data_IF_419940443233
#
_entry.id   IF_419940443233
#
_cell.length_a   1.000
_cell.length_b   1.000
_cell.length_c   1.000
_cell.angle_alpha   90.00
_cell.angle_beta   90.00
_cell.angle_gamma   90.00
#
_symmetry.space_group_name_H-M   'P 1'
#
loop_
_entity.id
_entity.type
_entity.pdbx_description
1 polymer ?
#
# COMPACT_ATOMS: atom_id res chain seq x y z
N UNK A 1 28.02 -10.13 1.12
CA UNK A 1 27.03 -10.37 0.15
C UNK A 1 26.82 -9.66 -1.72
N UNK A 2 25.82 -10.36 -2.18
CA UNK A 2 25.52 -9.85 -3.51
C UNK A 2 24.33 -9.58 -3.41
N UNK A 3 23.75 -8.51 -3.28
CA UNK A 3 22.10 -8.63 -3.86
C UNK A 3 21.85 -8.32 -4.96
N UNK A 4 21.20 -9.30 -5.51
CA UNK A 4 20.67 -9.96 -6.46
C UNK A 4 19.19 -9.32 -7.04
N UNK A 5 18.24 -8.96 -5.80
CA UNK A 5 17.11 -8.27 -6.07
C UNK A 5 16.79 -7.09 -5.46
N UNK A 6 17.62 -6.00 -6.07
CA UNK A 6 17.35 -4.57 -5.26
C UNK A 6 15.89 -4.18 -4.62
N UNK A 7 15.27 -4.68 -5.39
CA UNK A 7 13.63 -4.16 -4.91
C UNK A 7 13.24 -4.84 -4.21
N UNK A 8 13.53 -6.55 -3.91
CA UNK A 8 13.12 -6.57 -2.42
C UNK A 8 13.66 -6.54 -1.51
N UNK A 9 14.96 -6.54 -1.50
CA UNK A 9 16.11 -6.28 -0.71
C UNK A 9 15.10 -4.62 -0.13
N UNK A 10 15.05 -3.49 -0.76
CA UNK A 10 14.40 -2.67 -0.14
C UNK A 10 13.14 -2.74 0.67
N UNK A 11 12.31 -3.39 0.01
CA UNK A 11 11.38 -3.97 0.73
C UNK A 11 11.43 -4.51 2.13
N UNK A 12 12.62 -5.09 1.75
CA UNK A 12 12.79 -6.00 3.51
C UNK A 12 13.07 -5.05 4.33
N UNK A 13 14.14 -4.10 3.84
CA UNK A 13 14.73 -3.01 5.08
C UNK A 13 13.80 -2.46 5.28
N UNK A 14 13.01 -1.82 4.24
CA UNK A 14 11.97 -0.87 4.91
C UNK A 14 10.71 -1.55 6.08
N UNK A 15 10.53 -2.92 5.69
CA UNK A 15 9.95 -3.30 6.61
C UNK A 15 10.40 -3.25 8.20
N UNK A 16 11.65 -3.75 8.12
CA UNK A 16 12.40 -3.80 9.72
C UNK A 16 12.13 -2.53 10.13
N UNK A 17 12.53 -1.15 9.23
CA UNK A 17 12.75 -0.06 9.52
C UNK A 17 11.29 0.45 10.58
N UNK A 18 10.09 -0.04 9.89
CA UNK A 18 8.79 0.18 10.16
C UNK A 18 8.68 -0.13 11.57
N UNK A 19 9.04 -1.93 11.75
CA UNK A 19 8.73 -2.74 13.10
C UNK A 19 10.03 -1.62 13.89
N UNK A 20 11.08 -1.06 13.81
CA UNK A 20 11.52 -0.98 14.71
C UNK A 20 11.22 0.95 15.13
N UNK A 21 10.73 1.09 14.58
CA UNK A 21 10.13 2.46 14.33
C UNK A 21 9.18 2.07 15.56
N UNK A 22 8.05 1.19 14.90
CA UNK A 22 6.89 1.09 16.15
C UNK A 22 7.33 0.22 17.45
N UNK A 23 8.38 -0.51 17.24
CA UNK A 23 8.84 -0.58 18.47
C UNK A 23 9.70 0.17 19.87
N UNK A 24 10.14 1.24 18.88
CA UNK A 24 10.92 2.86 19.53
C UNK A 24 9.21 3.43 20.28
N UNK A 25 8.23 3.50 19.30
CA UNK A 25 7.55 4.29 19.78
C UNK A 25 6.49 4.11 20.75
N UNK A 26 6.24 2.50 20.77
CA UNK A 26 5.42 1.81 22.46
C UNK A 26 6.67 1.46 23.35
N UNK A 27 7.45 1.92 23.19
CA UNK A 27 9.16 2.30 24.31
C UNK A 27 8.60 4.03 25.20
N UNK A 28 8.52 4.19 24.15
CA UNK A 28 8.60 5.82 24.17
C UNK A 28 7.13 6.15 25.20
N UNK A 29 6.19 5.47 24.81
CA UNK A 29 4.66 5.32 25.44
C UNK A 29 4.47 4.80 26.43
N UNK A 30 5.31 3.72 26.99
CA UNK A 30 5.08 2.42 27.99
C UNK A 30 3.86 1.31 27.12
N UNK A 31 3.61 1.63 26.69
CA UNK A 31 2.20 1.11 25.99
C UNK A 31 2.66 -0.67 25.01
N UNK A 32 3.02 -1.53 25.88
CA UNK A 32 3.20 -2.84 25.12
C UNK A 32 1.98 -3.56 25.54
N UNK A 33 1.10 -3.30 23.85
CA UNK A 33 0.11 -4.18 23.81
C UNK A 33 0.36 -5.48 23.10
N UNK A 34 -0.19 -6.48 23.49
CA UNK A 34 -0.09 -7.61 22.50
C UNK A 34 -0.27 -7.76 20.99
N UNK A 35 -1.57 -6.80 20.76
CA UNK A 35 -1.02 -6.45 19.08
C UNK A 35 -0.35 -5.79 18.42
N UNK A 36 0.60 -4.78 19.39
CA UNK A 36 1.92 -4.31 18.94
C UNK A 36 2.87 -4.97 18.60
N UNK A 37 3.25 -5.87 19.74
CA UNK A 37 4.57 -6.69 20.00
C UNK A 37 3.65 -8.32 18.65
N UNK A 38 2.75 -8.24 18.67
CA UNK A 38 2.51 -9.62 16.69
C UNK A 38 2.43 -8.54 15.98
N UNK A 39 2.28 -7.48 15.71
CA UNK A 39 2.87 -6.70 14.31
C UNK A 39 4.10 -6.40 14.31
N UNK A 40 4.90 -6.39 14.93
CA UNK A 40 6.40 -5.92 14.85
C UNK A 40 6.66 -7.37 14.92
N UNK A 41 6.69 -8.26 15.20
CA UNK A 41 7.13 -9.80 15.05
C UNK A 41 6.64 -9.84 13.84
N UNK A 42 5.57 -9.93 13.04
CA UNK A 42 5.43 -10.25 11.34
C UNK A 42 6.34 -9.14 10.67
N UNK A 43 6.05 -7.98 11.39
CA UNK A 43 7.18 -7.19 10.17
C UNK A 43 8.71 -7.50 10.19
N UNK A 44 9.25 -7.60 11.44
CA UNK A 44 10.65 -8.59 11.12
C UNK A 44 11.07 -9.69 10.81
N UNK A 45 10.01 -10.90 10.89
CA UNK A 45 9.54 -12.23 10.04
C UNK A 45 9.45 -12.01 8.46
N UNK A 46 8.73 -10.93 8.10
CA UNK A 46 8.41 -10.58 6.50
C UNK A 46 9.52 -10.01 6.07
N UNK A 47 10.22 -8.95 6.68
CA UNK A 47 11.20 -7.85 6.44
C UNK A 47 12.64 -8.78 6.35
N UNK A 48 12.87 -9.89 6.84
CA UNK A 48 14.27 -10.97 7.06
C UNK A 48 13.99 -12.05 6.12
N UNK A 49 12.77 -12.15 5.97
CA UNK A 49 12.23 -12.97 4.51
C UNK A 49 12.82 -12.37 3.36
N UNK A 50 12.45 -11.32 3.50
CA UNK A 50 12.55 -10.68 2.06
C UNK A 50 13.87 -10.17 1.77
N UNK A 51 14.46 -10.06 2.99
CA UNK A 51 16.73 -9.81 2.84
C UNK A 51 16.92 -11.21 2.43
N UNK A 52 16.92 -12.46 3.06
CA UNK A 52 17.03 -13.58 2.60
C UNK A 52 16.69 -13.88 1.17
N UNK A 53 15.37 -13.82 0.75
CA UNK A 53 15.27 -13.81 -0.88
C UNK A 53 16.04 -13.25 -1.52
N UNK A 54 16.33 -11.78 -1.00
CA UNK A 54 16.62 -10.89 -2.23
C UNK A 54 18.37 -11.19 -2.58
N UNK A 55 19.22 -11.56 -1.74
CA UNK A 55 20.41 -11.75 -1.78
C UNK A 55 20.43 -13.90 -2.46
N UNK A 56 19.30 -14.44 -2.57
CA UNK A 56 19.82 -16.15 -3.24
C UNK A 56 19.27 -15.14 -4.66
N UNK A 57 20.33 -16.32 -5.62
CA UNK A 57 20.40 -15.72 -6.79
C UNK A 57 19.64 -16.55 -7.73
N UNK A 58 19.12 -17.65 -7.14
CA UNK A 58 18.01 -18.97 -7.46
C UNK A 58 16.57 -18.25 -7.38
N UNK A 59 16.13 -17.43 -6.31
CA UNK A 59 14.54 -17.10 -5.94
C UNK A 59 14.94 -15.45 -6.78
N UNK A 60 16.14 -14.62 -7.02
CA UNK A 60 15.87 -12.82 -7.62
C UNK A 60 16.17 -13.70 -8.81
N UNK A 61 16.64 -15.23 -9.64
CA UNK A 61 16.18 -15.37 -10.97
C UNK A 61 14.73 -15.78 -11.51
N UNK A 62 14.09 -16.56 -10.28
CA UNK A 62 12.89 -17.06 -10.51
C UNK A 62 11.61 -15.54 -10.42
N UNK A 63 12.01 -14.85 -9.49
CA UNK A 63 11.27 -13.60 -9.53
C UNK A 63 11.36 -12.09 -10.96
N UNK A 64 12.38 -12.97 -11.29
CA UNK A 64 12.49 -12.09 -12.69
C UNK A 64 11.90 -12.79 -14.14
N UNK A 65 12.08 -14.01 -13.79
CA UNK A 65 11.19 -14.96 -14.90
C UNK A 65 10.02 -14.72 -14.97
N UNK A 66 9.36 -14.75 -13.81
CA UNK A 66 8.07 -14.21 -13.85
C UNK A 66 7.66 -12.78 -13.93
N UNK A 67 8.21 -11.70 -13.57
CA UNK A 67 8.23 -10.29 -13.68
C UNK A 67 8.19 -10.12 -15.25
N UNK A 68 8.59 -11.29 -16.26
CA UNK A 68 8.85 -10.92 -17.94
C UNK A 68 7.91 -11.38 -18.39
N UNK A 69 7.17 -12.67 -17.78
CA UNK A 69 5.73 -13.73 -18.58
C UNK A 69 4.78 -12.25 -18.66
N UNK A 70 4.74 -12.11 -20.58
CA UNK A 70 3.49 -11.46 -20.52
C UNK A 70 2.37 -11.86 -19.72
N UNK A 71 1.84 -12.86 -19.34
CA UNK A 71 0.39 -13.40 -19.03
C UNK A 71 0.49 -12.83 -17.74
N UNK A 72 1.64 -12.72 -16.63
CA UNK A 72 1.97 -12.29 -15.07
C UNK A 72 1.38 -10.71 -15.46
N UNK A 73 2.02 -9.90 -16.85
CA UNK A 73 2.37 -8.53 -16.23
C UNK A 73 1.16 -7.99 -17.18
N UNK A 74 0.40 -8.62 -17.60
CA UNK A 74 -1.14 -8.57 -18.39
C UNK A 74 -2.08 -8.77 -17.25
N UNK A 75 -1.98 -9.68 -15.77
CA UNK A 75 -2.70 -9.80 -14.97
C UNK A 75 -2.56 -8.84 -14.28
N UNK A 76 -0.82 -8.39 -13.75
CA UNK A 76 -0.82 -7.01 -13.11
C UNK A 76 -1.40 -5.85 -13.30
N UNK A 77 -1.21 -5.77 -14.49
CA UNK A 77 -1.99 -4.53 -15.18
C UNK A 77 -3.39 -4.45 -15.07
N UNK A 78 -4.09 -5.73 -15.59
CA UNK A 78 -5.90 -5.44 -14.95
C UNK A 78 -5.96 -5.39 -13.54
N UNK A 79 -5.19 -6.33 -12.57
CA UNK A 79 -5.43 -6.05 -11.25
C UNK A 79 -5.31 -4.54 -10.56
N UNK A 80 -4.01 -4.07 -11.41
CA UNK A 80 -3.96 -2.54 -10.66
C UNK A 80 -4.94 -1.97 -11.09
N UNK A 81 -5.14 -1.85 -12.70
CA UNK A 81 -6.38 -0.86 -12.65
C UNK A 81 -7.90 -1.57 -11.77
N UNK A 82 -8.05 -2.67 -12.00
CA UNK A 82 -9.40 -2.96 -11.14
C UNK A 82 -9.23 -2.44 -9.70
N UNK A 83 -8.36 -2.92 -8.68
CA UNK A 83 -8.24 -2.62 -7.44
C UNK A 83 -8.50 -1.20 -7.53
N UNK A 84 -7.20 0.14 -8.59
CA UNK A 84 -7.68 1.48 -8.46
C UNK A 84 -8.94 1.52 -8.28
N UNK A 85 -9.89 1.57 -9.56
CA UNK A 85 -11.15 1.08 -9.83
C UNK A 85 -11.96 1.03 -8.26
N UNK A 86 -11.77 -0.15 -7.82
CA UNK A 86 -12.68 -0.31 -6.58
C UNK A 86 -11.98 0.18 -4.98
N UNK A 87 -10.65 0.92 -5.15
CA UNK A 87 -10.31 1.78 -3.82
C UNK A 87 -11.56 3.20 -4.80
N UNK A 88 -11.26 3.50 -5.99
CA UNK A 88 -12.03 4.69 -5.80
C UNK A 88 -13.70 4.77 -5.87
N UNK A 89 -14.30 3.49 -5.32
CA UNK A 89 -16.04 3.16 -5.66
C UNK A 89 -15.63 2.64 -3.74
N UNK A 90 -15.10 2.21 -2.87
CA UNK A 90 -14.81 2.63 -1.80
C UNK A 90 -15.02 3.43 -1.11
N UNK A 91 -13.68 4.66 -1.34
CA UNK A 91 -13.67 5.68 -1.20
C UNK A 91 -15.15 6.71 -1.08
N UNK A 92 -15.39 6.20 -2.16
CA UNK A 92 -16.67 7.00 -2.17
C UNK A 92 -17.90 6.86 -1.47
N UNK A 93 -18.10 6.00 -1.60
CA UNK A 93 -19.42 4.88 -0.95
C UNK A 93 -19.15 5.28 0.67
N UNK A 94 -17.69 4.96 0.84
CA UNK A 94 -17.29 5.84 2.89
C UNK A 94 -17.47 7.05 2.56
N UNK A 95 -17.27 8.15 1.65
CA UNK A 95 -17.35 9.78 1.75
C UNK A 95 -18.93 9.84 1.81
N UNK A 96 -19.68 9.36 1.54
CA UNK A 96 -21.07 9.20 1.41
C UNK A 96 -21.48 8.81 3.17
N UNK A 97 -21.05 8.17 3.42
CA UNK A 97 -21.69 7.36 4.75
C UNK A 97 -20.96 8.71 5.73
N UNK A 98 -19.53 8.99 5.51
CA UNK A 98 -19.46 9.93 6.65
C UNK A 98 -20.21 11.38 6.72
N UNK A 99 -20.45 11.32 5.39
CA UNK A 99 -21.40 13.21 5.54
C UNK A 99 -22.82 12.72 5.39
N UNK A 100 -23.57 11.62 5.48
CA UNK A 100 -24.76 11.28 6.08
C UNK A 100 -24.68 11.06 7.93
N UNK A 101 -23.66 9.92 8.09
CA UNK A 101 -23.36 10.26 9.43
C UNK A 101 -23.27 11.74 10.42
N UNK A 102 -22.42 11.92 9.42
CA UNK A 102 -21.93 13.71 9.81
C UNK A 102 -23.50 14.51 10.25
N UNK A 103 -24.22 14.21 8.99
CA UNK A 103 -25.57 15.61 9.41
C UNK A 103 -26.61 14.64 10.61
N UNK A 104 -26.71 13.29 10.65
CA UNK A 104 -27.66 12.19 11.33
C UNK A 104 -26.98 12.58 12.62
N UNK A 105 -25.51 12.62 12.94
CA UNK A 105 -25.06 12.87 14.69
C UNK A 105 -24.48 14.16 15.19
N UNK A 106 -24.82 15.29 14.01
CA UNK A 106 -24.76 16.54 13.74
C UNK A 106 -23.05 17.18 14.17
N UNK A 107 -22.18 15.52 14.07
CA UNK A 107 -20.59 15.91 14.37
C UNK A 107 -20.04 16.39 13.42
N UNK A 108 -19.56 17.70 13.57
CA UNK A 108 -19.07 18.17 12.45
C UNK A 108 -17.78 17.42 11.82
N UNK A 109 -16.95 16.86 12.82
CA UNK A 109 -15.68 15.65 12.28
C UNK A 109 -15.67 14.88 11.31
N UNK A 110 -17.35 14.22 11.44
CA UNK A 110 -17.66 13.20 10.05
C UNK A 110 -17.48 13.82 9.16
N UNK A 111 -18.27 15.24 9.30
CA UNK A 111 -18.46 15.74 7.80
C UNK A 111 -17.24 16.36 6.88
N UNK A 112 -15.85 16.54 8.06
CA UNK A 112 -14.55 17.10 7.69
C UNK A 112 -14.04 16.18 7.31
N UNK A 113 -14.06 14.63 7.37
CA UNK A 113 -13.38 13.33 7.18
C UNK A 113 -13.94 13.04 5.87
N UNK A 114 -15.18 13.17 5.89
CA UNK A 114 -16.28 13.18 4.35
C UNK A 114 -15.89 13.81 3.39
N UNK A 115 -15.64 15.27 3.60
CA UNK A 115 -14.74 16.42 2.61
C UNK A 115 -13.35 15.88 2.88
N UNK A 116 -12.41 15.10 2.89
CA UNK A 116 -11.61 14.72 3.20
C UNK A 116 -11.11 14.09 2.13
N UNK A 117 -12.24 12.62 2.17
CA UNK A 117 -12.31 11.59 1.12
C UNK A 117 -12.97 12.42 -0.12
N UNK A 118 -13.69 13.24 -0.30
CA UNK A 118 -13.88 14.34 -1.22
C UNK A 118 -13.15 14.61 -2.07
N UNK A 119 -12.17 15.21 -1.33
CA UNK A 119 -10.89 15.48 -2.06
C UNK A 119 -9.95 14.47 -2.49
N UNK A 120 -9.64 13.73 -2.03
CA UNK A 120 -8.88 12.23 -2.57
C UNK A 120 -9.35 11.78 -3.07
N UNK A 121 -11.06 11.50 -3.81
CA UNK A 121 -11.54 10.89 -5.06
C UNK A 121 -11.24 11.60 -5.94
N UNK A 122 -11.41 13.01 -5.87
CA UNK A 122 -11.43 13.93 -6.84
C UNK A 122 -9.97 13.74 -7.21
N UNK A 123 -8.74 14.03 -6.74
CA UNK A 123 -7.42 13.48 -7.12
C UNK A 123 -7.10 12.37 -8.15
N UNK A 124 -8.16 11.20 -7.14
CA UNK A 124 -7.48 10.24 -8.24
C UNK A 124 -8.60 10.03 -9.25
N UNK A 125 -9.80 10.53 -9.35
CA UNK A 125 -10.10 10.76 -11.04
C UNK A 125 -9.64 11.90 -11.65
N UNK A 126 -9.16 12.61 -11.40
CA UNK A 126 -8.21 13.89 -12.19
C UNK A 126 -6.94 12.69 -12.86
N UNK A 127 -6.25 11.97 -11.79
CA UNK A 127 -4.68 11.17 -12.18
C UNK A 127 -5.54 9.97 -12.75
N UNK A 128 -6.23 9.16 -12.79
CA UNK A 128 -7.17 8.49 -14.19
C UNK A 128 -7.00 8.80 -15.25
N UNK A 129 -8.06 10.13 -15.47
CA UNK A 129 -8.06 10.86 -16.38
C UNK A 129 -6.77 10.96 -17.03
N UNK A 130 -5.91 11.70 -16.50
CA UNK A 130 -4.37 12.32 -16.93
C UNK A 130 -3.35 11.10 -17.68
N UNK A 131 -3.67 10.29 -16.97
CA UNK A 131 -2.89 8.97 -16.97
C UNK A 131 -3.38 8.04 -18.41
N UNK A 132 -4.56 8.25 -18.60
CA UNK A 132 -5.19 7.75 -19.79
C UNK A 132 -4.43 8.67 -20.80
N UNK A 133 -5.43 9.78 -21.15
CA UNK A 133 -5.08 10.82 -21.60
C UNK A 133 -3.11 10.63 -22.39
N UNK A 134 -2.67 10.97 -21.33
CA UNK A 134 -1.03 10.71 -21.54
C UNK A 134 -0.78 9.56 -22.51
N UNK A 135 -1.48 8.24 -22.16
CA UNK A 135 -0.93 7.14 -22.43
C UNK A 135 -1.55 7.04 -24.47
N UNK A 136 -2.89 7.33 -24.29
CA UNK A 136 -3.94 7.76 -25.53
C UNK A 136 -2.93 8.13 -26.51
N UNK A 137 -2.45 9.69 -26.00
CA UNK A 137 -1.13 10.54 -26.73
C UNK A 137 -0.65 9.73 -27.22
N UNK A 138 0.32 9.34 -26.52
CA UNK A 138 1.84 8.19 -27.07
C UNK A 138 1.73 7.26 -27.95
N UNK A 139 0.41 6.77 -28.10
CA UNK A 139 -0.16 5.70 -29.07
C UNK A 139 -1.11 5.94 -30.34
#
# INVERSE_FOLDING_TARGET
MKIYNKKVFASGVFEIALGLLRLIADIMKQDFSIKSSVLIAVLVVLGFGSILRSVSPRMAKEDKLEELDERNRLITLKSKSKSFQLTQIISFVLMLALLVMGKVTGFEGFIAMGVGLAFAFTVSMFAEIFTYLYYESKN
#
